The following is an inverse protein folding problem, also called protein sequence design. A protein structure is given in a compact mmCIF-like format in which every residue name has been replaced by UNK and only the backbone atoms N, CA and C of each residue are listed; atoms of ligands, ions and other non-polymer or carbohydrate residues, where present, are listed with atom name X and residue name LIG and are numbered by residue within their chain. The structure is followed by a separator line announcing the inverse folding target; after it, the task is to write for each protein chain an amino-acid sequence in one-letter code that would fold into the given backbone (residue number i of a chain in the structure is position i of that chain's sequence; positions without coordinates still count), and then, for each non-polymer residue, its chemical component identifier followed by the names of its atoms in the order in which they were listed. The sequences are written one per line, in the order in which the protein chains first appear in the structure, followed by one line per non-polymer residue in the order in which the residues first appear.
data_IF_452676508101
#
_entry.id   IF_452676508101
#
_cell.length_a   1.000
_cell.length_b   1.000
_cell.length_c   1.000
_cell.angle_alpha   90.00
_cell.angle_beta   90.00
_cell.angle_gamma   90.00
#
_symmetry.space_group_name_H-M   'P 1'
#
loop_
_entity.id
_entity.type
_entity.pdbx_description
1 polymer ?
#
# COMPACT_ATOMS: atom_id res chain seq x y z
N UNK A 1 14.96 12.84 13.62
CA UNK A 1 14.38 13.04 12.22
C UNK A 1 12.71 13.15 12.38
N UNK A 2 12.22 13.64 11.24
CA UNK A 2 10.79 14.41 11.35
C UNK A 2 9.55 12.96 11.09
N UNK A 3 10.22 11.81 11.11
CA UNK A 3 9.46 10.90 10.55
C UNK A 3 9.73 10.41 8.98
N UNK A 4 8.93 9.47 8.64
CA UNK A 4 8.39 9.31 7.40
C UNK A 4 6.83 8.19 7.09
N UNK A 5 6.49 8.96 5.41
CA UNK A 5 5.62 8.16 4.99
C UNK A 5 5.36 6.39 5.34
N UNK A 6 4.13 6.21 4.75
CA UNK A 6 4.16 4.84 3.75
C UNK A 6 2.80 4.33 2.60
N UNK A 7 2.91 3.43 2.54
CA UNK A 7 1.61 3.31 1.63
C UNK A 7 1.53 2.09 2.01
N UNK A 8 -0.24 1.65 2.04
CA UNK A 8 -0.87 0.40 2.44
C UNK A 8 -1.61 -0.22 0.84
N UNK A 9 -0.20 -1.13 0.23
CA UNK A 9 -1.09 -1.46 -0.72
C UNK A 9 -2.47 -2.54 -0.86
N UNK A 10 -3.39 -2.11 -1.48
CA UNK A 10 -4.18 -2.37 -1.57
C UNK A 10 -4.85 -3.64 -2.87
N UNK A 11 -5.66 -3.96 -2.76
CA UNK A 11 -6.05 -5.09 -3.91
C UNK A 11 -7.81 -4.84 -4.11
N UNK A 12 -8.59 -4.83 -5.09
CA UNK A 12 -9.99 -4.81 -4.89
C UNK A 12 -10.37 -5.68 -6.38
N UNK A 13 -11.81 -5.71 -5.89
CA UNK A 13 -12.58 -6.49 -7.42
C UNK A 13 -12.80 -5.33 -7.87
N UNK A 14 -13.15 -5.12 -9.10
CA UNK A 14 -13.54 -4.36 -10.44
C UNK A 14 -15.25 -4.96 -9.89
N UNK A 15 -16.01 -4.10 -9.69
CA UNK A 15 -17.46 -3.96 -10.06
C UNK A 15 -18.17 -4.17 -11.41
N UNK A 16 -18.66 -5.56 -11.63
CA UNK A 16 -18.88 -6.13 -13.19
C UNK A 16 -17.91 -6.74 -14.00
N UNK A 17 -16.90 -6.86 -13.21
CA UNK A 17 -15.38 -7.51 -13.71
C UNK A 17 -16.36 -8.90 -14.63
N UNK A 18 -15.15 -8.82 -15.71
CA UNK A 18 -15.79 -10.44 -16.44
C UNK A 18 -15.71 -12.07 -15.69
N UNK A 19 -14.81 -11.63 -14.75
CA UNK A 19 -14.90 -13.05 -13.82
C UNK A 19 -15.09 -13.10 -12.52
N UNK A 20 -15.88 -12.87 -12.12
CA UNK A 20 -15.71 -12.26 -10.76
C UNK A 20 -15.74 -13.62 -9.73
N UNK A 21 -16.06 -14.51 -10.14
CA UNK A 21 -15.11 -16.10 -8.80
C UNK A 21 -13.57 -15.94 -9.13
N UNK A 22 -13.32 -16.21 -9.97
CA UNK A 22 -11.88 -16.61 -10.43
C UNK A 22 -10.95 -15.08 -9.88
N UNK A 23 -11.68 -13.53 -9.73
CA UNK A 23 -10.91 -12.77 -9.30
C UNK A 23 -11.21 -12.59 -7.97
N UNK A 24 -12.25 -13.21 -7.36
CA UNK A 24 -12.12 -13.60 -6.05
C UNK A 24 -11.71 -14.15 -5.31
N UNK A 25 -11.06 -15.70 -5.92
CA UNK A 25 -9.81 -16.75 -5.85
C UNK A 25 -9.29 -16.04 -5.22
N UNK A 26 -8.63 -15.22 -7.02
CA UNK A 26 -6.97 -14.07 -6.41
C UNK A 26 -6.80 -13.75 -5.42
N UNK A 27 -7.75 -12.91 -5.11
CA UNK A 27 -8.17 -12.11 -4.00
C UNK A 27 -7.83 -12.42 -2.74
N UNK A 28 -8.90 -13.85 -2.69
CA UNK A 28 -8.83 -15.04 -1.36
C UNK A 28 -6.83 -14.82 -0.87
N UNK A 29 -6.61 -15.58 -2.32
CA UNK A 29 -5.06 -16.23 -1.85
C UNK A 29 -4.18 -15.16 -1.99
N UNK A 30 -4.12 -14.04 -2.30
CA UNK A 30 -3.62 -12.93 -2.16
C UNK A 30 -3.08 -12.13 -0.92
N UNK A 31 -4.14 -12.53 -0.11
CA UNK A 31 -4.56 -12.33 1.41
C UNK A 31 -3.96 -13.69 2.73
N UNK A 32 -3.30 -14.39 2.08
CA UNK A 32 -3.12 -15.79 2.61
C UNK A 32 -1.41 -15.63 3.32
N UNK A 33 -1.01 -16.63 3.89
CA UNK A 33 0.55 -16.39 4.46
C UNK A 33 1.53 -16.68 3.55
N UNK A 34 1.35 -17.55 2.74
CA UNK A 34 1.96 -17.71 1.51
C UNK A 34 2.11 -17.02 0.46
N UNK A 35 0.88 -16.19 0.44
CA UNK A 35 1.41 -14.73 -0.14
C UNK A 35 2.32 -13.54 0.35
N UNK A 36 2.18 -13.65 1.59
CA UNK A 36 2.83 -12.96 2.41
C UNK A 36 4.40 -12.87 2.48
N UNK A 37 4.50 -14.31 2.46
CA UNK A 37 6.36 -14.94 2.56
C UNK A 37 6.58 -14.58 1.14
N UNK A 38 5.93 -14.84 -0.23
CA UNK A 38 6.62 -14.06 -1.00
C UNK A 38 6.63 -12.58 -1.06
N UNK A 39 5.60 -11.55 -0.74
CA UNK A 39 5.81 -10.34 -0.74
C UNK A 39 7.22 -9.94 -0.13
N UNK A 40 7.25 -10.89 1.54
CA UNK A 40 8.38 -10.54 2.47
C UNK A 40 9.94 -10.94 1.37
N UNK A 41 9.70 -11.42 0.59
CA UNK A 41 11.08 -12.02 -0.30
C UNK A 41 11.43 -10.70 -1.27
N UNK A 42 10.66 -9.89 -1.68
CA UNK A 42 11.24 -8.75 -2.64
C UNK A 42 11.38 -7.20 -1.98
N UNK A 43 11.43 -7.37 0.09
CA UNK A 43 11.61 -6.27 0.73
C UNK A 43 10.39 -5.68 1.36
N UNK A 44 8.92 -6.27 0.50
CA UNK A 44 8.09 -5.52 1.23
C UNK A 44 7.97 -6.15 2.55
N UNK A 45 7.02 -5.10 3.45
CA UNK A 45 6.63 -5.93 4.85
C UNK A 45 5.13 -5.91 4.19
N UNK A 46 4.90 -7.38 4.88
CA UNK A 46 3.55 -7.67 4.47
C UNK A 46 2.65 -7.42 5.53
N UNK A 47 1.29 -7.77 5.26
CA UNK A 47 0.30 -7.95 6.04
C UNK A 47 -0.13 -8.58 7.63
N UNK A 48 0.83 -9.83 7.20
CA UNK A 48 1.11 -10.97 8.49
C UNK A 48 2.64 -11.01 8.46
N UNK A 49 2.86 -11.15 10.17
CA UNK A 49 4.43 -11.35 10.30
C UNK A 49 4.83 -12.62 10.14
N UNK A 50 5.48 -12.57 9.11
CA UNK A 50 6.65 -13.12 8.46
C UNK A 50 7.77 -12.93 8.88
N UNK A 51 8.93 -14.18 8.09
CA UNK A 51 10.38 -13.24 7.82
C UNK A 51 10.57 -12.42 6.60
N UNK A 52 11.11 -11.17 7.14
CA UNK A 52 11.06 -10.39 6.19
C UNK A 52 13.06 -11.06 5.64
N UNK A 53 12.76 -10.37 4.70
CA UNK A 53 13.86 -10.59 3.42
C UNK A 53 15.07 -9.58 4.06
N UNK A 54 16.52 -10.22 4.51
CA UNK A 54 17.68 -9.99 5.02
C UNK A 54 18.10 -8.62 4.63
N UNK A 55 17.92 -7.67 5.35
CA UNK A 55 18.35 -6.04 5.23
C UNK A 55 16.75 -5.26 4.99
N UNK A 56 15.53 -5.68 5.05
CA UNK A 56 14.43 -5.16 5.65
C UNK A 56 14.60 -5.18 6.62
N UNK A 57 13.65 -3.81 7.30
CA UNK A 57 13.33 -3.52 8.32
C UNK A 57 11.70 -3.30 8.23
N UNK A 58 10.96 -4.00 9.59
CA UNK A 58 9.54 -4.03 9.96
C UNK A 58 8.90 -2.72 10.20
N UNK A 59 7.91 -2.09 9.78
CA UNK A 59 7.54 -1.22 9.69
C UNK A 59 7.38 -0.27 11.14
N UNK A 60 6.80 -1.21 12.22
CA UNK A 60 6.80 -1.39 13.50
C UNK A 60 8.46 -0.41 14.24
N UNK A 61 9.36 -0.80 13.34
CA UNK A 61 10.70 -0.21 14.03
C UNK A 61 11.26 1.23 13.16
N UNK A 62 9.97 1.31 12.24
CA UNK A 62 10.45 3.15 11.73
C UNK A 62 9.88 3.62 12.07
N UNK A 63 10.37 5.32 12.40
CA UNK A 63 9.44 6.34 12.91
C UNK A 63 8.24 6.53 11.76
N UNK A 64 7.12 6.33 11.67
CA UNK A 64 6.40 7.01 10.68
C UNK A 64 5.61 8.00 11.57
N UNK A 65 4.72 8.58 10.61
CA UNK A 65 3.50 10.10 10.66
C UNK A 65 2.78 9.07 11.07
N UNK A 66 1.79 9.86 11.39
CA UNK A 66 0.10 9.66 11.77
C UNK A 66 -0.35 9.71 10.74
N UNK A 67 -1.39 8.47 9.59
CA UNK A 67 -1.71 8.19 8.26
C UNK A 67 -2.87 8.60 8.34
N UNK A 68 -3.31 9.86 7.33
CA UNK A 68 -4.97 9.82 7.23
C UNK A 68 -5.16 9.52 5.90
N UNK A 69 -5.60 8.18 5.49
CA UNK A 69 -5.71 8.11 4.24
C UNK A 69 -6.97 8.45 3.57
N UNK A 70 -8.06 8.77 4.49
CA UNK A 70 -9.38 9.21 4.32
C UNK A 70 -9.16 10.61 3.92
N UNK A 71 -8.50 11.48 4.93
CA UNK A 71 -7.99 12.95 4.43
C UNK A 71 -7.17 12.77 3.25
N UNK A 72 -6.63 11.78 3.06
CA UNK A 72 -5.75 12.17 1.89
C UNK A 72 -6.74 11.79 0.19
N UNK A 73 -7.17 10.86 0.59
CA UNK A 73 -7.71 10.09 -0.42
C UNK A 73 -9.07 12.07 -0.69
N UNK A 74 -9.78 12.68 0.04
CA UNK A 74 -10.60 13.60 0.05
C UNK A 74 -9.99 15.08 -0.35
N UNK A 75 -8.56 15.07 -0.67
CA UNK A 75 -7.77 15.97 -0.73
C UNK A 75 -7.34 15.79 -1.86
N UNK A 76 -6.83 14.91 -2.26
CA UNK A 76 -6.12 14.32 -3.79
C UNK A 76 -6.53 15.65 -4.76
N UNK A 77 -7.79 15.51 -5.47
CA UNK A 77 -7.57 16.57 -6.48
C UNK A 77 -7.10 17.77 -6.02
N UNK A 78 -7.38 18.31 -5.24
CA UNK A 78 -6.80 19.88 -4.18
C UNK A 78 -5.05 19.39 -4.18
N UNK A 79 -4.79 18.89 -3.47
CA UNK A 79 -3.05 18.42 -3.52
C UNK A 79 -2.42 18.98 -5.16
N UNK A 80 -2.94 17.94 -6.10
CA UNK A 80 -2.36 17.60 -7.43
C UNK A 80 -2.57 19.11 -7.90
N UNK A 81 -3.62 19.34 -8.10
CA UNK A 81 -3.51 20.53 -8.86
C UNK A 81 -3.00 21.66 -8.45
N UNK A 82 -2.76 21.92 -6.87
CA UNK A 82 -1.56 22.65 -6.18
C UNK A 82 -0.13 22.70 -6.32
N UNK A 83 0.08 21.21 -6.72
CA UNK A 83 1.31 20.52 -7.21
C UNK A 83 2.02 20.99 -8.64
N UNK A 84 1.07 20.98 -9.23
CA UNK A 84 0.71 21.46 -10.53
C UNK A 84 1.03 22.51 -11.06
N UNK A 85 0.08 23.45 -10.17
CA UNK A 85 0.10 25.09 -10.58
C UNK A 85 1.29 25.60 -9.87
N UNK A 86 2.23 24.93 -8.78
CA UNK A 86 3.05 26.28 -7.77
C UNK A 86 4.38 25.42 -7.88
N UNK A 87 4.56 24.39 -8.34
CA UNK A 87 5.93 23.04 -8.16
C UNK A 87 5.99 22.82 -9.92
N UNK A 88 5.69 22.58 -10.74
CA UNK A 88 5.71 22.34 -11.65
C UNK A 88 5.63 23.90 -12.89
N UNK A 89 4.66 24.75 -12.37
CA UNK A 89 4.65 25.64 -13.28
C UNK A 89 3.84 25.38 -14.38
N UNK A 90 3.26 24.62 -14.50
CA UNK A 90 1.69 24.33 -15.66
C UNK A 90 0.73 24.80 -15.18
#
# INVERSE_FOLDING_TARGET
SEGTGYEVASISLIKGGPQPELAKKLYDWALTERAAEIYASVFVCPFLDVELKEGAIPISKVKTIVQDDVWAGANKDRLVAKWTSEVMGQ
#
